data_IF_048103485276
#
_entry.id   IF_048103485276
#
_cell.length_a   1.000
_cell.length_b   1.000
_cell.length_c   1.000
_cell.angle_alpha   90.00
_cell.angle_beta   90.00
_cell.angle_gamma   90.00
#
_symmetry.space_group_name_H-M   'P 1'
#
loop_
_entity.id
_entity.type
_entity.pdbx_description
1 polymer ?
#
# COMPACT_ATOMS: atom_id res chain seq x y z
N UNK A 1 -32.98 -19.46 12.80
CA UNK A 1 -32.68 -18.42 13.25
C UNK A 1 -31.95 -17.76 11.84
N UNK A 2 -32.08 -16.51 11.86
CA UNK A 2 -31.69 -15.92 10.61
C UNK A 2 -30.42 -15.50 11.63
N UNK A 3 -29.27 -15.75 10.65
CA UNK A 3 -27.89 -15.24 12.07
C UNK A 3 -28.16 -13.74 11.37
N UNK A 4 -27.33 -13.13 12.45
CA UNK A 4 -27.18 -11.89 12.25
C UNK A 4 -26.28 -10.94 11.49
N UNK A 5 -26.55 -10.16 10.44
CA UNK A 5 -25.40 -10.11 9.27
C UNK A 5 -24.52 -10.06 9.67
N UNK A 6 -23.64 -9.23 10.79
CA UNK A 6 -21.68 -9.04 11.66
C UNK A 6 -21.40 -10.80 11.56
N UNK A 7 -22.40 -12.08 11.96
CA UNK A 7 -22.15 -13.20 12.33
C UNK A 7 -21.82 -13.70 11.01
N UNK A 8 -22.60 -13.40 10.15
CA UNK A 8 -22.26 -14.21 8.59
C UNK A 8 -21.51 -13.84 8.15
N UNK A 9 -20.79 -12.07 8.10
CA UNK A 9 -19.82 -12.01 7.61
C UNK A 9 -18.42 -13.02 8.06
N UNK A 10 -18.36 -12.11 9.79
CA UNK A 10 -17.13 -12.90 10.51
C UNK A 10 -16.92 -14.48 9.82
N UNK A 11 -18.12 -15.24 10.04
CA UNK A 11 -18.00 -17.06 9.70
C UNK A 11 -17.25 -16.60 8.12
N UNK A 12 -16.91 -15.93 7.52
CA UNK A 12 -16.77 -16.00 5.95
C UNK A 12 -15.44 -15.62 5.80
N UNK A 13 -14.90 -14.54 6.88
CA UNK A 13 -14.28 -13.92 6.98
C UNK A 13 -13.82 -12.64 5.77
N UNK A 14 -15.09 -12.28 4.80
CA UNK A 14 -15.29 -11.38 4.36
C UNK A 14 -16.28 -10.09 4.70
N UNK A 15 -15.51 -8.86 4.00
CA UNK A 15 -16.55 -7.67 5.12
C UNK A 15 -17.16 -7.21 3.86
N UNK A 16 -18.28 -6.51 3.88
CA UNK A 16 -18.86 -5.74 2.65
C UNK A 16 -18.07 -4.62 3.11
N UNK A 17 -18.05 -3.65 2.27
CA UNK A 17 -17.30 -2.55 2.62
C UNK A 17 -17.65 -1.19 1.93
N UNK A 18 -18.03 0.03 2.39
CA UNK A 18 -18.73 1.13 1.99
C UNK A 18 -17.86 2.36 1.05
N UNK A 19 -17.53 2.84 0.16
CA UNK A 19 -17.22 3.71 -0.20
C UNK A 19 -17.60 4.57 -0.82
N UNK A 20 -17.55 5.81 -0.27
CA UNK A 20 -17.49 7.25 -0.75
C UNK A 20 -16.69 8.07 -1.42
N UNK A 21 -16.83 7.93 -2.81
CA UNK A 21 -16.18 8.99 -3.76
C UNK A 21 -16.88 10.10 -4.51
N UNK A 22 -15.90 10.53 -4.94
CA UNK A 22 -16.72 12.05 -5.90
C UNK A 22 -17.53 11.57 -6.86
N UNK A 23 -17.84 10.28 -7.45
CA UNK A 23 -18.33 9.59 -8.24
C UNK A 23 -19.80 9.01 -8.10
N UNK A 24 -19.71 8.96 -6.46
CA UNK A 24 -21.18 8.51 -5.48
C UNK A 24 -20.66 7.38 -4.49
N UNK A 25 -21.23 7.39 -3.96
CA UNK A 25 -21.09 6.04 -2.94
C UNK A 25 -21.28 4.75 -3.54
N UNK A 26 -20.57 3.55 -3.28
CA UNK A 26 -20.97 2.30 -3.46
C UNK A 26 -19.70 0.90 -2.20
N UNK A 27 -20.40 -0.16 -3.00
CA UNK A 27 -20.16 -1.20 -2.24
C UNK A 27 -19.56 -2.29 -3.00
N UNK A 28 -18.55 -2.68 -2.17
CA UNK A 28 -17.48 -3.97 -2.33
C UNK A 28 -17.31 -4.28 -1.58
N UNK A 29 -16.66 -6.01 -1.54
CA UNK A 29 -15.69 -6.45 -0.36
C UNK A 29 -14.46 -6.94 -0.54
N UNK A 30 -14.14 -7.16 1.41
CA UNK A 30 -12.87 -6.80 0.85
C UNK A 30 -12.53 -8.03 2.23
N UNK A 31 -11.36 -9.11 2.08
CA UNK A 31 -10.65 -9.58 2.73
C UNK A 31 -9.24 -9.94 3.31
N UNK A 32 -8.95 -10.26 5.01
CA UNK A 32 -7.72 -10.09 4.63
C UNK A 32 -7.25 -11.55 4.92
N UNK A 33 -5.99 -11.94 4.03
CA UNK A 33 -5.60 -13.22 4.07
C UNK A 33 -3.69 -13.22 3.97
N UNK A 34 -3.46 -14.30 4.33
CA UNK A 34 -1.44 -14.10 4.72
C UNK A 34 -1.16 -14.25 2.99
N UNK A 35 -0.30 -13.15 2.54
CA UNK A 35 0.12 -13.20 0.98
C UNK A 35 0.36 -14.80 0.17
N UNK A 36 1.08 -15.60 1.58
CA UNK A 36 1.44 -17.02 0.74
C UNK A 36 -0.30 -17.36 0.34
N UNK A 37 -1.35 -17.58 0.64
CA UNK A 37 -2.65 -18.26 0.20
C UNK A 37 -3.24 -17.12 -0.72
N UNK A 38 -3.05 -16.11 -1.49
CA UNK A 38 -3.63 -15.37 -2.41
C UNK A 38 -2.70 -15.20 -3.58
N UNK A 39 -3.14 -14.73 -4.58
CA UNK A 39 -2.29 -14.31 -5.88
C UNK A 39 -2.68 -12.88 -6.10
N UNK A 40 -2.18 -12.30 -6.26
CA UNK A 40 -2.07 -10.88 -6.25
C UNK A 40 -3.01 -10.54 -7.59
N UNK A 41 -3.82 -9.22 -8.02
CA UNK A 41 -4.31 -9.35 -8.59
C UNK A 41 -3.36 -9.09 -9.89
N UNK A 42 -4.12 -9.69 -11.03
CA UNK A 42 -3.71 -9.42 -12.34
C UNK A 42 -3.60 -7.70 -12.98
N UNK A 43 -2.35 -7.48 -13.00
CA UNK A 43 -2.20 -5.75 -14.22
C UNK A 43 -1.70 -5.69 -15.23
N UNK A 44 -1.69 -6.77 -15.68
CA UNK A 44 -1.15 -6.71 -16.99
C UNK A 44 -1.85 -5.79 -17.91
N UNK A 45 -3.34 -5.72 -18.51
CA UNK A 45 -3.99 -4.94 -19.05
C UNK A 45 -3.31 -3.11 -18.83
N UNK A 46 -3.87 -3.18 -17.47
CA UNK A 46 -3.46 -1.97 -17.16
C UNK A 46 -2.10 -1.28 -17.33
N UNK A 47 -0.75 -2.13 -17.30
CA UNK A 47 0.22 -1.77 -17.30
C UNK A 47 0.78 -1.50 -19.23
N UNK A 48 -0.34 -2.07 -20.08
CA UNK A 48 -0.41 -2.07 -21.40
C UNK A 48 -0.88 -0.43 -21.60
N UNK A 49 -2.35 -0.28 -21.01
CA UNK A 49 -2.77 0.94 -21.14
C UNK A 49 -1.79 2.26 -20.53
N UNK A 50 -1.43 1.59 -19.99
CA UNK A 50 -0.12 3.38 -19.21
C UNK A 50 0.92 3.43 -20.28
N UNK A 51 1.93 2.31 -20.75
CA UNK A 51 3.20 2.38 -21.37
C UNK A 51 2.44 1.07 -22.42
N UNK A 52 1.70 1.42 -23.87
CA UNK A 52 1.55 0.70 -24.63
C UNK A 52 2.84 -0.17 -25.08
N UNK A 53 4.34 0.74 -25.17
CA UNK A 53 5.41 -0.19 -25.44
C UNK A 53 5.98 -1.34 -24.28
N UNK A 54 5.69 -0.82 -23.52
CA UNK A 54 5.99 -1.57 -22.26
C UNK A 54 5.53 -3.05 -22.64
N UNK A 55 4.24 -3.39 -22.90
CA UNK A 55 4.25 -5.04 -23.21
C UNK A 55 5.04 -5.93 -24.29
N UNK A 56 5.49 -5.23 -25.19
CA UNK A 56 6.73 -5.77 -26.16
C UNK A 56 7.88 -5.94 -25.55
N UNK A 57 8.36 -5.20 -24.68
CA UNK A 57 10.10 -5.20 -23.57
C UNK A 57 9.99 -6.57 -22.53
N UNK A 58 8.23 -7.42 -21.92
CA UNK A 58 8.39 -8.21 -21.37
C UNK A 58 8.32 -9.09 -22.79
N UNK A 59 7.67 -9.26 -23.59
CA UNK A 59 7.88 -11.04 -24.61
C UNK A 59 9.25 -10.62 -25.03
N UNK A 60 10.15 -9.65 -25.36
CA UNK A 60 11.64 -10.07 -25.95
C UNK A 60 12.61 -10.63 -24.47
N UNK A 61 11.80 -10.71 -23.35
CA UNK A 61 12.86 -11.77 -22.64
C UNK A 61 12.33 -13.19 -22.73
N UNK A 62 11.63 -13.46 -23.11
CA UNK A 62 11.46 -15.26 -23.90
C UNK A 62 12.13 -15.23 -25.36
N UNK A 63 13.35 -15.34 -25.89
CA UNK A 63 13.85 -15.23 -26.48
C UNK A 63 14.13 -16.97 -26.11
N UNK A 64 13.56 -17.74 -26.90
CA UNK A 64 14.26 -19.16 -27.03
C UNK A 64 15.72 -19.39 -27.31
N UNK A 65 16.43 -19.91 -26.77
CA UNK A 65 17.89 -20.53 -26.78
C UNK A 65 18.14 -20.54 -28.22
N UNK A 66 18.35 -20.17 -29.21
CA UNK A 66 19.11 -19.76 -30.42
C UNK A 66 19.83 -19.06 -30.53
N UNK A 67 21.51 -19.73 -30.31
CA UNK A 67 22.64 -18.57 -30.95
C UNK A 67 22.89 -17.88 -31.77
N UNK A 68 22.66 -17.25 -31.82
CA UNK A 68 23.72 -16.03 -33.06
C UNK A 68 24.65 -15.85 -32.31
N UNK A 69 25.95 -15.83 -32.62
CA UNK A 69 27.24 -15.04 -32.13
C UNK A 69 26.99 -14.14 -32.40
N UNK A 70 27.20 -13.58 -31.15
CA UNK A 70 27.42 -11.91 -30.85
C UNK A 70 28.85 -12.09 -30.89
N UNK A 71 29.95 -11.42 -31.57
CA UNK A 71 31.41 -11.16 -31.62
C UNK A 71 31.86 -11.01 -30.15
N UNK A 72 32.71 -12.04 -29.93
CA UNK A 72 33.41 -11.71 -28.71
C UNK A 72 33.93 -10.66 -28.84
N UNK A 73 33.64 -9.87 -27.64
CA UNK A 73 33.87 -7.98 -26.75
C UNK A 73 35.33 -8.23 -26.88
N UNK A 74 35.85 -8.23 -27.50
CA UNK A 74 37.56 -7.45 -26.79
C UNK A 74 37.60 -6.51 -25.94
N UNK A 75 37.95 -7.14 -24.47
CA UNK A 75 37.92 -6.66 -23.09
C UNK A 75 39.35 -5.53 -23.14
N UNK A 76 40.41 -5.71 -24.13
CA UNK A 76 41.65 -5.09 -24.03
C UNK A 76 41.15 -3.87 -24.86
N UNK A 77 40.07 -3.82 -25.77
CA UNK A 77 39.22 -2.14 -26.64
C UNK A 77 38.78 -1.94 -25.39
N UNK A 78 37.93 -2.23 -24.36
CA UNK A 78 37.10 -1.95 -23.43
C UNK A 78 38.01 -0.98 -22.78
N UNK A 79 38.99 -1.62 -21.91
CA UNK A 79 39.56 -1.18 -21.03
C UNK A 79 40.45 0.05 -21.78
N UNK A 80 40.86 0.28 -22.77
CA UNK A 80 41.82 1.09 -23.54
C UNK A 80 40.65 2.38 -23.88
N UNK A 81 39.62 2.39 -24.25
CA UNK A 81 38.35 3.23 -23.99
C UNK A 81 38.37 3.79 -22.35
N UNK A 82 37.90 3.33 -21.23
CA UNK A 82 37.95 3.17 -19.79
C UNK A 82 39.04 4.23 -19.67
N UNK A 83 40.45 3.84 -19.94
CA UNK A 83 41.98 4.92 -19.30
C UNK A 83 41.80 6.28 -20.50
N UNK A 84 41.58 6.09 -21.29
CA UNK A 84 41.23 7.04 -21.97
C UNK A 84 39.98 8.29 -21.91
N UNK A 85 39.06 8.01 -21.15
CA UNK A 85 37.95 8.62 -20.19
C UNK A 85 38.84 9.27 -18.83
N UNK A 86 39.31 8.24 -18.60
CA UNK A 86 39.99 8.92 -17.16
C UNK A 86 41.13 9.94 -16.52
N UNK A 87 42.17 9.89 -18.26
CA UNK A 87 42.51 11.08 -18.55
C UNK A 87 42.42 12.61 -18.51
N UNK A 88 40.81 12.93 -18.30
CA UNK A 88 40.58 13.95 -18.92
C UNK A 88 39.83 15.07 -17.77
N UNK A 89 40.54 14.90 -16.47
CA UNK A 89 39.93 15.57 -15.17
C UNK A 89 41.31 15.22 -14.11
N UNK A 90 42.40 16.05 -14.52
CA UNK A 90 43.11 16.57 -13.66
C UNK A 90 43.24 17.92 -13.85
N UNK A 91 42.27 18.48 -12.56
CA UNK A 91 42.43 20.50 -12.30
C UNK A 91 41.38 20.14 -11.27
N UNK A 92 41.31 19.95 -10.23
CA UNK A 92 40.34 21.09 -9.03
C UNK A 92 40.87 20.30 -7.53
N UNK A 93 40.98 21.41 -6.92
CA UNK A 93 41.46 21.84 -5.46
C UNK A 93 42.41 20.89 -4.42
N UNK A 94 44.28 21.59 -4.62
CA UNK A 94 44.55 21.52 -3.80
C UNK A 94 44.20 22.35 -2.55
N UNK A 95 44.90 22.44 -1.03
CA UNK A 95 44.91 22.55 0.32
C UNK A 95 43.75 22.27 1.24
N UNK A 96 44.04 21.91 2.27
CA UNK A 96 44.77 22.38 3.01
C UNK A 96 45.10 21.60 4.34
N UNK A 97 46.40 21.42 4.92
CA UNK A 97 46.45 20.28 5.94
C UNK A 97 46.90 20.92 7.50
N UNK A 98 46.79 20.21 8.37
CA UNK A 98 46.85 20.64 9.82
C UNK A 98 45.94 21.48 10.71
N UNK A 99 45.31 21.17 11.81
CA UNK A 99 46.21 20.33 12.77
C UNK A 99 44.34 20.06 13.92
N UNK A 100 44.72 18.45 14.55
CA UNK A 100 45.32 18.03 15.77
C UNK A 100 44.87 17.90 17.15
N UNK A 101 44.79 17.31 17.59
CA UNK A 101 44.49 16.93 19.03
C UNK A 101 43.04 16.30 19.65
N UNK A 102 43.69 15.64 20.59
CA UNK A 102 42.75 13.95 21.18
C UNK A 102 42.08 14.19 22.44
N UNK A 103 41.45 13.35 22.71
CA UNK A 103 40.54 13.07 23.88
C UNK A 103 40.65 11.68 24.30
N UNK A 104 41.40 11.52 25.02
CA UNK A 104 41.38 10.09 26.24
C UNK A 104 40.61 9.49 26.86
N UNK A 105 40.60 8.15 26.50
CA UNK A 105 39.21 7.53 27.23
C UNK A 105 39.90 5.73 27.79
N UNK A 106 39.94 5.96 28.94
CA UNK A 106 40.61 4.70 29.64
C UNK A 106 39.97 3.32 29.38
N UNK A 107 40.25 2.34 29.41
CA UNK A 107 40.05 0.82 29.20
C UNK A 107 39.05 0.40 30.57
N UNK A 108 37.75 0.08 30.10
CA UNK A 108 36.82 -0.88 30.96
C UNK A 108 37.01 -2.07 30.93
N UNK A 109 37.63 -3.29 31.79
CA UNK A 109 37.94 -4.52 31.88
C UNK A 109 36.45 -5.44 32.17
N UNK A 110 36.80 -6.83 31.26
CA UNK A 110 36.40 -8.10 31.28
C UNK A 110 35.36 -8.28 32.66
N UNK A 111 34.06 -8.52 32.35
CA UNK A 111 33.60 -9.64 32.97
C UNK A 111 32.71 -10.24 31.71
N UNK A 112 33.65 -11.72 32.16
CA UNK A 112 32.67 -12.75 31.25
C UNK A 112 32.18 -13.54 32.53
N UNK A 113 31.11 -14.00 33.02
CA UNK A 113 30.87 -15.24 33.04
C UNK A 113 29.24 -15.57 32.62
N UNK A 114 29.00 -17.15 31.90
CA UNK A 114 28.21 -17.66 31.41
C UNK A 114 27.26 -18.38 32.04
N UNK A 115 25.72 -18.42 32.36
CA UNK A 115 24.97 -18.98 32.39
C UNK A 115 23.95 -20.20 31.43
N UNK A 116 24.04 -21.04 31.56
CA UNK A 116 23.18 -21.55 30.62
C UNK A 116 21.42 -21.28 30.52
N UNK A 117 20.85 -20.96 29.42
CA UNK A 117 19.25 -21.36 29.74
C UNK A 117 19.03 -21.58 28.53
N UNK A 118 18.44 -23.53 28.23
CA UNK A 118 17.66 -23.93 27.87
C UNK A 118 16.36 -23.41 27.67
N UNK A 119 16.13 -23.08 26.30
CA UNK A 119 14.42 -22.53 26.05
C UNK A 119 14.81 -23.17 24.67
N UNK A 120 14.17 -24.71 24.50
CA UNK A 120 13.09 -25.42 22.93
C UNK A 120 12.21 -24.01 23.72
N UNK A 121 11.82 -23.45 22.31
CA UNK A 121 10.36 -23.00 22.20
C UNK A 121 10.29 -21.63 21.31
N UNK A 122 10.08 -21.89 20.33
CA UNK A 122 9.00 -22.40 19.29
C UNK A 122 9.62 -22.02 17.85
N UNK A 123 8.26 -22.34 16.97
CA UNK A 123 8.41 -21.85 15.41
C UNK A 123 8.04 -20.55 15.96
N UNK A 124 8.56 -19.23 15.88
CA UNK A 124 8.52 -17.67 15.62
C UNK A 124 8.14 -17.98 13.82
N UNK A 125 7.21 -18.75 13.53
CA UNK A 125 6.83 -18.22 12.23
C UNK A 125 6.18 -17.04 12.53
N UNK A 126 6.92 -15.86 12.21
CA UNK A 126 6.49 -14.17 12.26
C UNK A 126 5.22 -14.53 11.86
N UNK A 127 3.84 -14.11 12.30
CA UNK A 127 2.67 -14.20 12.10
C UNK A 127 2.59 -13.05 10.47
N UNK A 128 3.28 -13.58 8.98
CA UNK A 128 2.83 -12.84 8.42
C UNK A 128 1.88 -11.95 8.32
N UNK A 129 1.84 -10.51 8.23
CA UNK A 129 0.76 -9.48 8.74
C UNK A 129 -0.26 -9.81 7.42
N UNK A 130 -1.37 -10.27 7.25
CA UNK A 130 -2.60 -10.37 6.90
C UNK A 130 -2.48 -9.49 5.79
N UNK A 131 -3.43 -9.18 4.24
CA UNK A 131 -2.79 -8.46 3.14
C UNK A 131 -4.15 -8.50 3.09
N UNK A 132 -4.70 -7.27 2.28
CA UNK A 132 -6.10 -6.82 1.74
C UNK A 132 -6.32 -7.50 0.69
N UNK A 133 -7.46 -8.37 0.06
CA UNK A 133 -7.87 -8.75 -1.26
C UNK A 133 -9.21 -7.66 -0.94
N UNK A 134 -9.39 -7.67 -2.39
CA UNK A 134 -10.89 -6.77 -2.80
C UNK A 134 -11.64 -7.44 -3.52
N UNK A 135 -13.01 -7.20 -3.77
CA UNK A 135 -13.52 -7.82 -4.86
C UNK A 135 -13.06 -6.75 -6.26
N UNK A 136 -12.22 -7.25 -6.90
CA UNK A 136 -10.92 -6.53 -7.93
C UNK A 136 -11.16 -7.53 -9.57
N UNK A 137 -10.90 -6.94 -10.23
CA UNK A 137 -10.42 -7.65 -11.38
C UNK A 137 -9.53 -6.72 -12.38
N UNK A 138 -8.50 -7.47 -12.58
CA UNK A 138 -7.63 -7.44 -13.69
C UNK A 138 -6.94 -5.13 -12.94
N UNK A 139 -7.13 -5.43 -11.75
CA UNK A 139 -6.33 -4.12 -11.01
C UNK A 139 -7.16 -3.17 -10.84
N UNK A 140 -8.45 -3.48 -11.32
CA UNK A 140 -9.65 -2.52 -11.01
C UNK A 140 -10.43 -2.96 -9.84
N UNK A 141 -10.95 -1.63 -9.38
CA UNK A 141 -11.46 -2.11 -7.86
C UNK A 141 -13.13 -2.42 -8.45
N UNK A 142 -14.05 -3.12 -8.39
CA UNK A 142 -15.65 -3.53 -8.48
C UNK A 142 -16.69 -2.94 -7.62
N UNK A 143 -16.86 -1.98 -7.67
CA UNK A 143 -18.05 -1.19 -6.85
C UNK A 143 -19.23 -0.80 -7.49
N UNK A 144 -20.29 -1.38 -6.56
CA UNK A 144 -21.28 -1.25 -7.10
C UNK A 144 -22.29 -0.18 -6.61
N UNK A 145 -23.42 0.10 -6.88
CA UNK A 145 -24.19 1.59 -6.50
C UNK A 145 -24.87 1.24 -5.81
N UNK A 146 -25.25 -0.36 -5.66
CA UNK A 146 -26.54 -1.10 -4.92
C UNK A 146 -26.02 -2.40 -4.29
N UNK A 147 -26.45 -2.31 -3.30
CA UNK A 147 -26.19 -4.22 -2.64
C UNK A 147 -27.19 -4.77 -3.81
N UNK A 148 -28.21 -4.48 -4.56
CA UNK A 148 -28.56 -5.37 -4.94
C UNK A 148 -27.75 -6.04 -6.52
N UNK A 149 -27.16 -5.38 -7.12
CA UNK A 149 -26.30 -4.84 -8.11
C UNK A 149 -25.01 -6.19 -6.92
N UNK A 150 -24.37 -5.32 -6.27
CA UNK A 150 -23.30 -6.66 -5.77
C UNK A 150 -23.68 -8.22 -5.62
N UNK A 151 -24.43 -8.32 -5.07
CA UNK A 151 -25.48 -9.59 -5.32
C UNK A 151 -25.57 -10.44 -6.47
N UNK A 152 -26.20 -9.50 -7.17
CA UNK A 152 -26.80 -10.18 -8.37
C UNK A 152 -25.15 -10.56 -8.93
N UNK A 153 -23.95 -9.78 -8.87
CA UNK A 153 -22.57 -10.11 -9.14
C UNK A 153 -21.75 -10.83 -8.47
N UNK A 154 -21.81 -11.26 -7.19
CA UNK A 154 -21.63 -12.18 -6.61
C UNK A 154 -21.91 -13.89 -6.61
N UNK A 155 -23.56 -13.87 -7.41
CA UNK A 155 -23.76 -14.94 -7.74
C UNK A 155 -23.77 -15.20 -9.36
N UNK A 156 -23.73 -14.16 -10.12
CA UNK A 156 -22.51 -14.00 -11.20
C UNK A 156 -21.64 -15.34 -11.42
N UNK A 157 -21.17 -15.45 -12.42
CA UNK A 157 -19.92 -16.60 -12.57
C UNK A 157 -18.88 -15.61 -13.46
N UNK A 158 -18.87 -14.18 -13.22
CA UNK A 158 -17.75 -13.21 -13.83
C UNK A 158 -16.55 -13.69 -12.96
N UNK A 159 -15.46 -12.87 -13.69
CA UNK A 159 -13.96 -13.30 -12.90
C UNK A 159 -13.93 -12.20 -12.33
N UNK A 160 -13.62 -12.48 -11.06
CA UNK A 160 -13.12 -11.33 -10.07
C UNK A 160 -12.12 -12.37 -9.16
N UNK A 161 -11.13 -11.52 -8.48
CA UNK A 161 -10.08 -11.74 -7.38
C UNK A 161 -10.11 -13.11 -6.51
N UNK A 162 -11.49 -12.40 -5.83
CA UNK A 162 -11.95 -12.60 -4.59
C UNK A 162 -12.43 -14.36 -4.88
N UNK A 163 -12.66 -14.54 -5.81
CA UNK A 163 -13.11 -15.97 -6.25
C UNK A 163 -12.54 -17.49 -6.28
N UNK A 164 -10.90 -17.12 -5.88
CA UNK A 164 -9.94 -17.94 -5.42
C UNK A 164 -10.55 -18.38 -3.95
N UNK A 165 -10.92 -17.78 -3.12
CA UNK A 165 -11.32 -17.85 -1.37
C UNK A 165 -12.05 -19.04 -1.79
N UNK A 166 -12.08 -19.85 -0.53
CA UNK A 166 -12.73 -21.69 -0.49
C UNK A 166 -14.31 -20.81 -0.28
N UNK A 167 -14.20 -19.72 0.65
CA UNK A 167 -15.48 -19.67 1.32
C UNK A 167 -16.39 -18.47 0.34
N UNK A 168 -15.74 -18.22 -1.37
CA UNK A 168 -16.75 -17.95 -1.85
C UNK A 168 -17.73 -18.51 -2.35
N UNK A 169 -17.89 -19.77 -2.59
CA UNK A 169 -18.67 -20.96 -3.18
C UNK A 169 -20.04 -20.64 -2.00
N UNK A 170 -19.52 -20.37 -0.66
CA UNK A 170 -20.69 -20.28 0.33
C UNK A 170 -21.47 -18.99 0.22
N UNK A 171 -20.60 -18.21 0.42
CA UNK A 171 -21.01 -16.43 0.13
C UNK A 171 -21.92 -16.81 -1.14
N UNK A 172 -21.64 -17.07 -2.60
CA UNK A 172 -22.27 -16.90 -3.73
C UNK A 172 -23.79 -17.72 -3.35
N UNK A 173 -24.08 -18.24 -2.53
CA UNK A 173 -25.31 -19.53 -2.61
C UNK A 173 -26.04 -18.63 -1.27
N UNK A 174 -25.60 -17.87 -0.58
CA UNK A 174 -26.14 -17.30 1.02
C UNK A 174 -26.49 -16.13 0.84
N UNK A 175 -25.52 -15.04 0.45
CA UNK A 175 -25.76 -13.89 0.19
C UNK A 175 -26.85 -13.31 -0.43
N UNK A 176 -27.60 -12.29 0.28
CA UNK A 176 -28.88 -11.94 0.23
C UNK A 176 -28.88 -10.06 0.27
N UNK A 177 -29.41 -8.84 -0.17
CA UNK A 177 -29.25 -7.92 -0.22
C UNK A 177 -29.62 -7.10 1.29
N UNK A 178 -30.12 -7.61 2.31
CA UNK A 178 -30.18 -7.38 3.36
C UNK A 178 -29.41 -7.72 4.22
N UNK A 179 -28.53 -8.53 3.55
CA UNK A 179 -26.98 -8.47 4.70
C UNK A 179 -25.79 -7.80 4.10
N UNK A 180 -25.63 -7.21 2.96
CA UNK A 180 -24.94 -6.05 2.30
C UNK A 180 -25.12 -4.43 3.00
N UNK A 181 -24.79 -4.63 4.11
CA UNK A 181 -24.74 -3.81 5.20
C UNK A 181 -23.41 -3.72 5.62
N UNK A 182 -22.29 -2.30 5.36
CA UNK A 182 -21.20 -2.33 5.95
C UNK A 182 -21.43 -1.82 7.18
N UNK A 183 -20.68 -2.10 8.13
CA UNK A 183 -20.06 -1.43 9.80
C UNK A 183 -19.39 0.27 9.44
N UNK A 184 -19.77 0.57 10.72
CA UNK A 184 -19.14 2.03 10.89
C UNK A 184 -17.77 1.78 10.33
N UNK A 185 -16.66 0.74 10.67
CA UNK A 185 -15.23 0.78 10.89
C UNK A 185 -15.22 0.35 8.91
N UNK A 186 -16.31 0.27 8.82
CA UNK A 186 -16.05 -0.77 6.96
C UNK A 186 -16.73 0.41 6.10
N UNK A 187 -16.49 2.17 6.22
CA UNK A 187 -17.44 2.80 5.76
C UNK A 187 -16.72 3.84 5.47
N UNK A 188 -16.12 4.52 4.38
CA UNK A 188 -15.19 5.37 3.72
C UNK A 188 -15.32 6.53 3.27
N UNK A 189 -15.14 7.69 3.72
CA UNK A 189 -15.79 8.65 3.27
C UNK A 189 -14.94 9.53 2.61
N UNK A 190 -14.03 9.00 1.48
CA UNK A 190 -12.98 9.47 0.50
C UNK A 190 -13.15 10.50 0.06
N UNK A 191 -14.35 11.20 -0.74
CA UNK A 191 -14.87 12.26 -0.63
C UNK A 191 -14.93 13.42 -0.11
N UNK A 192 -14.92 13.74 1.09
CA UNK A 192 -15.03 14.28 2.20
C UNK A 192 -13.61 15.06 2.29
N UNK A 193 -12.85 14.01 2.59
CA UNK A 193 -11.06 14.33 3.40
C UNK A 193 -10.59 16.33 2.89
N UNK A 194 -10.95 15.81 1.10
CA UNK A 194 -10.22 16.85 0.54
C UNK A 194 -11.04 18.86 1.21
N UNK A 195 -12.14 18.37 1.43
CA UNK A 195 -12.69 19.75 1.74
C UNK A 195 -12.33 19.85 3.44
N UNK A 196 -12.57 18.31 4.60
CA UNK A 196 -12.27 18.56 5.66
C UNK A 196 -10.73 19.25 6.08
N UNK A 197 -9.89 18.88 5.10
CA UNK A 197 -8.31 19.26 5.25
C UNK A 197 -8.00 20.97 4.96
N UNK A 198 -8.81 21.07 3.63
CA UNK A 198 -9.06 22.70 3.55
C UNK A 198 -9.67 24.02 4.60
N UNK A 199 -11.03 23.10 5.32
CA UNK A 199 -11.02 23.88 6.58
C UNK A 199 -10.41 24.17 7.80
N UNK A 200 -8.77 23.68 7.46
CA UNK A 200 -7.59 24.38 8.38
C UNK A 200 -7.96 23.56 10.03
N UNK A 201 -6.50 23.16 10.53
CA UNK A 201 -6.02 22.58 11.68
C UNK A 201 -7.31 22.37 12.32
N UNK A 202 -7.94 23.16 12.45
CA UNK A 202 -9.09 23.54 14.34
C UNK A 202 -10.43 22.79 13.50
N UNK A 203 -10.69 22.52 12.31
CA UNK A 203 -11.54 21.62 11.73
C UNK A 203 -11.66 20.51 11.02
N UNK A 204 -9.81 19.85 11.07
CA UNK A 204 -9.56 18.27 11.16
C UNK A 204 -10.28 17.60 11.61
N UNK A 205 -11.09 16.38 11.06
CA UNK A 205 -11.88 15.39 11.59
C UNK A 205 -10.20 14.12 11.64
N UNK A 206 -9.96 13.35 12.54
CA UNK A 206 -8.65 12.77 12.65
C UNK A 206 -9.56 11.57 11.82
N UNK A 207 -10.62 10.81 12.20
CA UNK A 207 -11.12 9.90 12.41
C UNK A 207 -11.31 9.69 10.76
N UNK A 208 -12.04 10.59 10.34
CA UNK A 208 -12.09 10.37 8.48
C UNK A 208 -11.26 10.56 8.02
N UNK A 209 -9.42 11.23 8.27
CA UNK A 209 -8.48 11.23 7.81
C UNK A 209 -7.62 9.96 8.23
N UNK A 210 -7.73 9.44 9.05
CA UNK A 210 -7.37 8.17 9.59
C UNK A 210 -7.64 6.91 8.69
N UNK A 211 -9.07 6.74 9.00
CA UNK A 211 -9.50 5.75 7.70
C UNK A 211 -9.64 5.99 6.18
N UNK A 212 -9.36 6.94 5.88
CA UNK A 212 -8.87 7.69 4.70
C UNK A 212 -7.75 6.78 4.40
N UNK A 213 -6.35 6.81 5.47
CA UNK A 213 -5.37 6.78 5.21
C UNK A 213 -5.59 4.66 5.32
N UNK A 214 -6.12 4.78 6.21
CA UNK A 214 -6.33 2.96 6.05
C UNK A 214 -6.93 2.39 4.40
N UNK A 215 -8.02 2.36 4.33
CA UNK A 215 -8.65 1.95 3.04
C UNK A 215 -7.83 2.41 1.78
N UNK A 216 -7.09 3.48 1.71
CA UNK A 216 -5.86 4.27 0.59
C UNK A 216 -4.58 3.30 0.63
N UNK A 217 -4.68 2.81 1.42
CA UNK A 217 -3.48 1.80 1.89
C UNK A 217 -3.59 0.54 1.10
N UNK A 218 -4.76 0.12 1.57
CA UNK A 218 -5.23 -1.33 1.10
C UNK A 218 -5.69 -1.28 -0.24
N UNK A 219 -6.55 -0.53 -0.83
CA UNK A 219 -6.86 -0.43 -2.22
C UNK A 219 -5.19 0.01 -2.85
N UNK A 220 -4.44 0.30 -2.11
CA UNK A 220 -3.17 1.00 -3.08
C UNK A 220 -2.32 -0.42 -2.87
N UNK A 221 -2.52 -1.53 -2.20
CA UNK A 221 -1.64 -2.74 -1.97
C UNK A 221 -2.72 -3.52 -3.20
N UNK A 222 -3.89 -3.93 -2.63
CA UNK A 222 -4.60 -5.04 -3.77
C UNK A 222 -4.83 -4.66 -4.72
N UNK A 223 -4.55 -3.32 -4.98
CA UNK A 223 -4.58 -2.84 -6.69
C UNK A 223 -3.67 -2.68 -7.18
N UNK A 224 -2.46 -3.37 -6.74
CA UNK A 224 -0.81 -2.67 -6.97
C UNK A 224 -1.11 -1.34 -7.64
N UNK A 225 -0.88 -0.59 -6.92
CA UNK A 225 -1.01 1.15 -7.07
C UNK A 225 -0.07 1.53 -6.80
N UNK A 226 0.99 1.17 -6.88
CA UNK A 226 2.58 1.75 -6.39
C UNK A 226 2.55 3.37 -5.82
N UNK A 227 2.14 4.33 -6.93
CA UNK A 227 1.76 5.63 -6.69
C UNK A 227 1.47 6.04 -5.43
N UNK A 228 -0.06 4.98 -5.04
CA UNK A 228 -0.91 4.87 -3.61
C UNK A 228 0.33 4.70 -2.30
N UNK A 229 1.39 3.45 -2.86
CA UNK A 229 1.85 2.85 -1.97
C UNK A 229 2.99 4.00 -1.80
N UNK A 230 3.56 4.42 -2.90
CA UNK A 230 4.68 5.39 -2.63
C UNK A 230 4.08 6.57 -1.67
N UNK A 231 2.97 7.79 -2.12
CA UNK A 231 2.65 8.48 -1.45
C UNK A 231 2.31 8.44 -0.19
N UNK A 232 2.12 7.37 0.81
CA UNK A 232 1.48 7.12 1.86
C UNK A 232 2.34 6.08 2.78
N UNK A 233 4.22 5.91 1.84
CA UNK A 233 4.82 5.27 2.50
C UNK A 233 5.52 6.05 3.59
N UNK A 234 6.22 5.16 4.33
CA UNK A 234 6.84 6.19 5.69
C UNK A 234 7.82 6.91 5.25
N UNK A 235 7.57 8.03 6.57
CA UNK A 235 8.02 9.42 6.09
C UNK A 235 7.59 10.19 4.86
N UNK A 236 6.73 9.46 3.97
CA UNK A 236 5.96 10.28 3.09
C UNK A 236 5.18 11.84 3.59
N UNK A 237 5.04 12.93 3.43
CA UNK A 237 4.03 14.10 3.44
C UNK A 237 2.88 13.77 4.17
N UNK A 238 2.05 12.83 3.55
CA UNK A 238 0.97 12.30 3.86
C UNK A 238 1.00 10.99 5.12
N UNK A 239 1.71 10.48 5.10
CA UNK A 239 2.20 9.36 6.22
C UNK A 239 2.51 10.46 7.48
N UNK A 240 3.61 11.09 7.47
CA UNK A 240 3.95 11.65 7.98
C UNK A 240 2.44 13.26 9.43
N UNK A 241 1.73 12.92 8.30
CA UNK A 241 0.12 13.38 8.67
C UNK A 241 -0.57 12.53 9.70
N UNK A 242 -0.73 11.35 8.82
CA UNK A 242 -1.41 9.54 9.83
C UNK A 242 -0.69 9.56 10.84
N UNK A 243 0.30 10.03 11.15
CA UNK A 243 1.22 9.64 12.51
C UNK A 243 1.19 10.70 13.43
N UNK A 244 0.61 11.91 12.88
CA UNK A 244 0.96 12.91 13.53
C UNK A 244 -0.62 12.95 13.98
N UNK A 245 -1.46 12.80 13.69
CA UNK A 245 -2.99 12.68 13.83
C UNK A 245 -3.56 11.79 14.95
N UNK A 246 -2.78 10.02 14.48
CA UNK A 246 -2.39 8.94 15.77
C UNK A 246 -1.69 9.20 17.02
N UNK A 247 -0.53 10.05 16.80
CA UNK A 247 0.08 10.35 18.07
C UNK A 247 -0.88 11.88 18.56
N UNK A 248 -1.45 12.53 18.15
CA UNK A 248 -2.34 13.66 18.83
C UNK A 248 -3.39 13.06 19.24
N UNK A 249 -4.22 11.81 19.11
CA UNK A 249 -4.99 11.34 19.86
C UNK A 249 -4.31 11.02 21.36
N UNK A 250 -3.27 10.55 21.18
CA UNK A 250 -3.15 9.89 22.54
C UNK A 250 -2.52 10.94 23.47
N UNK A 251 -2.72 10.84 25.08
CA UNK A 251 -2.51 11.83 26.09
C UNK A 251 -1.04 12.03 26.12
N UNK A 252 -0.80 12.93 26.82
CA UNK A 252 0.85 13.15 27.66
C UNK A 252 1.67 14.21 26.78
N UNK A 253 2.75 14.42 27.22
CA UNK A 253 3.94 14.71 26.57
C UNK A 253 3.85 14.44 24.89
N UNK A 254 3.58 13.38 24.72
CA UNK A 254 4.00 12.75 23.29
C UNK A 254 2.46 13.21 22.39
N UNK A 255 1.53 13.51 23.13
CA UNK A 255 0.10 14.33 22.78
C UNK A 255 0.30 15.20 22.15
N UNK A 256 1.16 15.95 23.29
CA UNK A 256 1.38 17.45 23.16
C UNK A 256 2.27 17.69 21.82
N UNK A 257 3.18 16.75 21.86
CA UNK A 257 4.23 16.54 20.76
C UNK A 257 3.45 16.56 19.45
N UNK A 258 2.54 15.91 19.23
CA UNK A 258 2.16 15.33 18.02
C UNK A 258 1.01 16.07 17.72
N UNK A 259 0.52 16.98 18.25
CA UNK A 259 -0.43 18.27 18.01
C UNK A 259 0.14 19.71 17.70
N UNK A 260 1.20 19.57 17.79
CA UNK A 260 2.43 20.48 17.36
C UNK A 260 2.62 20.19 16.20
N UNK A 261 2.79 18.70 15.90
CA UNK A 261 3.72 18.39 14.51
C UNK A 261 2.62 18.18 13.64
N UNK A 262 1.23 18.12 14.04
CA UNK A 262 -0.12 18.21 13.19
C UNK A 262 -0.09 19.87 12.51
N UNK A 263 -0.01 20.93 13.33
CA UNK A 263 0.16 22.21 13.09
C UNK A 263 0.82 22.87 12.05
N UNK A 264 2.03 21.91 12.00
CA UNK A 264 3.07 22.51 11.22
C UNK A 264 2.81 21.40 9.59
N UNK A 265 1.95 20.52 9.29
CA UNK A 265 1.37 20.51 8.10
C UNK A 265 0.86 21.14 7.56
N UNK A 266 1.53 21.71 6.41
CA UNK A 266 0.48 22.69 5.37
C UNK A 266 -0.80 22.26 5.04
N UNK A 267 -2.29 21.96 5.49
CA UNK A 267 -3.30 21.66 5.03
C UNK A 267 -3.93 22.18 3.37
N UNK A 268 -3.13 23.03 2.48
CA UNK A 268 -3.15 23.05 1.50
C UNK A 268 -2.39 22.15 0.59
N UNK A 269 -1.06 21.50 1.11
CA UNK A 269 -0.38 20.57 0.74
C UNK A 269 -1.09 19.18 1.01
N UNK A 270 -1.49 18.81 2.39
CA UNK A 270 -1.96 17.92 2.46
C UNK A 270 -3.42 17.51 1.77
N UNK A 271 -4.26 18.86 1.37
CA UNK A 271 -5.50 18.71 0.88
C UNK A 271 -4.93 18.26 -0.75
N UNK A 272 -3.93 18.87 -1.33
CA UNK A 272 -3.69 18.67 -2.89
C UNK A 272 -2.63 17.02 -2.88
N UNK A 273 -2.47 16.29 -1.79
CA UNK A 273 -1.67 15.14 -2.01
C UNK A 273 -2.84 14.08 -1.81
N UNK A 274 -3.76 14.23 -1.28
CA UNK A 274 -5.10 13.72 -0.86
C UNK A 274 -5.69 13.90 -1.89
N UNK A 275 -6.38 14.93 -2.73
CA UNK A 275 -7.11 14.77 -4.16
C UNK A 275 -6.32 14.21 -5.09
N UNK A 276 -4.52 14.06 -4.81
CA UNK A 276 -3.86 13.02 -6.45
C UNK A 276 -4.31 11.61 -5.70
N UNK A 277 -4.30 11.11 -4.36
CA UNK A 277 -4.99 9.43 -4.60
C UNK A 277 -6.08 9.37 -4.94
N UNK A 278 -7.01 10.21 -3.73
CA UNK A 278 -8.32 10.05 -4.34
C UNK A 278 -8.99 9.97 -5.81
N UNK A 279 -8.22 10.80 -6.83
CA UNK A 279 -7.82 10.88 -8.18
C UNK A 279 -7.39 9.59 -9.01
N UNK A 280 -6.73 9.11 -8.00
CA UNK A 280 -5.26 7.38 -8.71
C UNK A 280 -6.54 6.56 -7.97
N UNK A 281 -7.42 6.50 -6.90
CA UNK A 281 -8.45 5.53 -6.23
C UNK A 281 -9.57 5.45 -7.80
N UNK A 282 -10.10 6.81 -7.49
CA UNK A 282 -11.36 7.09 -8.92
C UNK A 282 -10.71 6.64 -10.46
N UNK A 283 -9.92 6.67 -10.38
CA UNK A 283 -9.17 6.47 -11.89
C UNK A 283 -9.11 4.48 -12.42
N UNK A 284 -9.12 3.72 -11.03
CA UNK A 284 -9.09 2.79 -10.75
C UNK A 284 -10.12 2.04 -10.48
N UNK A 285 -11.29 2.18 -10.23
CA UNK A 285 -12.82 1.60 -10.21
C UNK A 285 -13.45 1.62 -10.86
N UNK A 286 -14.22 0.78 -11.14
CA UNK A 286 -14.86 -0.04 -12.34
C UNK A 286 -16.50 0.11 -11.43
N UNK A 287 -17.31 1.19 -11.62
CA UNK A 287 -18.32 1.53 -11.63
C UNK A 287 -19.64 0.46 -11.67
N UNK A 288 -20.22 0.19 -11.05
CA UNK A 288 -21.27 -1.09 -12.00
C UNK A 288 -22.62 -1.20 -11.01
N UNK A 289 -24.06 -1.48 -10.99
CA UNK A 289 -25.09 -1.76 -10.97
C UNK A 289 -25.95 -3.66 -10.77
#
# INVERSE_FOLDING_TARGET
MADEPAEFWGELGIDPVEIALPGGVGYTLRAYRAPSVVTPTDVSERAEEEDPFAAKTRGAHSFDDDEDELPPIDEAELAAQALAAEAADEDYVRHAKSDDTALDLEPIKDVAEAADDDDEDEDDAAELDEVPVFLSHKGRLLLFKSAAGLVSFVKSKAPHDLAQLPEWKNLAKTITAARVEADDDDSYELDLVVENLRGGHDAWDSDLILSAGEIARDLGYALQLDSILSMLSPGAPLDELDEALRGAANGGIGGFMAKRRVKKIGAQQASLGWRTVIGKISSNVDWRD
#
